data_IF_725226999740
#
_entry.id   IF_725226999740
#
_cell.length_a   1.000
_cell.length_b   1.000
_cell.length_c   1.000
_cell.angle_alpha   90.00
_cell.angle_beta   90.00
_cell.angle_gamma   90.00
#
_symmetry.space_group_name_H-M   'P 1'
#
loop_
_entity.id
_entity.type
_entity.pdbx_description
1 polymer ?
#
# COMPACT_ATOMS: atom_id res chain seq x y z
N UNK A 1 2.98 -4.16 -30.19
CA UNK A 1 2.97 -5.11 -29.90
C UNK A 1 2.54 -5.28 -28.54
N UNK A 2 1.24 -6.36 -28.39
CA UNK A 2 0.02 -6.54 -28.12
C UNK A 2 0.65 -7.53 -26.89
N UNK A 3 0.22 -6.88 -26.03
CA UNK A 3 -0.14 -7.29 -24.54
C UNK A 3 -0.39 -8.52 -24.17
N UNK A 4 -0.23 -9.46 -23.93
CA UNK A 4 -0.26 -11.09 -23.09
C UNK A 4 -1.83 -10.77 -22.49
N UNK A 5 -2.74 -11.29 -23.58
CA UNK A 5 -3.76 -12.00 -22.95
C UNK A 5 -3.92 -12.54 -21.53
N UNK A 6 -4.37 -11.77 -20.64
CA UNK A 6 -4.23 -12.64 -19.19
C UNK A 6 -5.65 -13.20 -18.85
N UNK A 7 -5.33 -14.80 -18.99
CA UNK A 7 -6.71 -16.02 -18.87
C UNK A 7 -7.67 -15.51 -17.43
N UNK A 8 -8.48 -15.01 -17.96
CA UNK A 8 -9.48 -14.71 -16.35
C UNK A 8 -10.08 -15.93 -15.83
N UNK A 9 -9.29 -17.12 -16.15
CA UNK A 9 -9.92 -18.29 -15.32
C UNK A 9 -9.20 -19.04 -14.03
N UNK A 10 -7.95 -17.90 -13.67
CA UNK A 10 -7.35 -18.20 -12.23
C UNK A 10 -8.09 -16.86 -10.92
N UNK A 11 -9.34 -16.57 -10.78
CA UNK A 11 -9.87 -15.50 -10.41
C UNK A 11 -10.86 -16.14 -8.90
N UNK A 12 -10.94 -17.57 -9.02
CA UNK A 12 -11.86 -18.62 -8.65
C UNK A 12 -11.45 -18.83 -6.84
N UNK A 13 -10.88 -18.37 -6.11
CA UNK A 13 -10.32 -18.47 -4.72
C UNK A 13 -10.63 -17.45 -4.14
N UNK A 14 -11.67 -16.95 -3.63
CA UNK A 14 -12.14 -15.46 -2.55
C UNK A 14 -11.61 -16.37 -1.30
N UNK A 15 -10.96 -15.13 -0.58
CA UNK A 15 -10.41 -15.58 0.97
C UNK A 15 -9.37 -16.38 1.54
N UNK A 16 -7.74 -16.68 0.19
CA UNK A 16 -7.04 -17.20 0.98
C UNK A 16 -6.23 -16.81 2.17
N UNK A 17 -6.62 -17.39 3.00
CA UNK A 17 -6.56 -16.89 4.60
C UNK A 17 -4.67 -16.67 4.18
N UNK A 18 -4.19 -15.45 4.67
CA UNK A 18 -2.67 -15.17 5.48
C UNK A 18 -2.04 -14.67 6.49
N UNK A 19 -0.80 -15.29 6.90
CA UNK A 19 -0.26 -14.24 7.91
C UNK A 19 0.38 -12.92 7.74
N UNK A 20 0.20 -12.40 6.51
CA UNK A 20 0.18 -11.25 6.28
C UNK A 20 0.01 -9.75 7.13
N UNK A 21 1.20 -9.03 7.27
CA UNK A 21 0.36 -7.89 7.95
C UNK A 21 0.84 -6.47 7.28
N UNK A 22 -0.32 -5.77 7.00
CA UNK A 22 -0.50 -4.55 6.30
C UNK A 22 0.29 -3.32 6.74
N UNK A 23 1.29 -2.39 6.98
CA UNK A 23 1.47 -1.10 7.21
C UNK A 23 0.68 0.05 6.36
N UNK A 24 -0.16 0.40 6.33
CA UNK A 24 -0.79 1.94 5.68
C UNK A 24 -0.93 2.87 6.48
N UNK A 25 -1.29 3.78 5.87
CA UNK A 25 -1.59 5.41 6.57
C UNK A 25 -1.09 6.66 5.51
N UNK A 26 -1.98 7.37 5.62
CA UNK A 26 -1.79 8.46 4.26
C UNK A 26 -0.12 9.04 4.58
N UNK A 27 0.36 9.80 3.30
CA UNK A 27 1.40 10.41 3.55
C UNK A 27 1.91 10.96 4.59
N UNK A 28 2.84 11.28 4.70
CA UNK A 28 3.91 12.24 5.88
C UNK A 28 3.40 11.16 7.61
N UNK A 29 3.12 9.64 7.19
CA UNK A 29 2.54 8.94 8.96
C UNK A 29 4.28 8.37 9.09
N UNK A 30 5.18 8.65 8.61
CA UNK A 30 6.58 7.61 8.87
C UNK A 30 6.51 6.21 8.54
N UNK A 31 5.71 5.95 7.28
CA UNK A 31 5.67 3.80 7.28
C UNK A 31 6.56 3.68 7.10
N UNK A 32 7.65 4.22 5.55
CA UNK A 32 8.66 4.18 5.44
C UNK A 32 10.17 3.81 6.88
N UNK A 33 9.87 4.82 7.54
CA UNK A 33 10.62 4.74 8.90
C UNK A 33 10.20 3.21 10.05
N UNK A 34 9.18 2.71 10.10
CA UNK A 34 8.20 2.00 10.70
C UNK A 34 8.91 0.40 9.85
N UNK A 35 8.53 0.57 8.55
CA UNK A 35 9.39 -0.55 8.01
C UNK A 35 10.37 -0.66 7.77
N UNK A 36 11.30 0.05 7.94
CA UNK A 36 13.07 -0.06 7.79
C UNK A 36 13.35 -0.76 9.37
N UNK A 37 13.22 -0.04 10.35
CA UNK A 37 12.99 -0.74 11.43
C UNK A 37 12.73 -2.23 11.77
N UNK A 38 11.22 -2.61 11.50
CA UNK A 38 10.63 -3.64 11.54
C UNK A 38 11.72 -4.83 10.33
N UNK A 39 12.56 -4.75 9.15
CA UNK A 39 13.43 -4.93 8.11
C UNK A 39 14.73 -5.14 9.81
N UNK A 40 15.27 -4.13 10.14
CA UNK A 40 16.45 -4.44 10.89
C UNK A 40 16.31 -5.12 12.09
N UNK A 41 15.11 -5.21 12.54
CA UNK A 41 14.62 -6.25 14.16
C UNK A 41 14.38 -7.63 13.39
N UNK A 42 14.75 -7.78 11.81
CA UNK A 42 14.85 -9.58 11.12
C UNK A 42 13.54 -9.48 10.70
N UNK A 43 12.47 -8.70 10.57
CA UNK A 43 11.33 -9.18 10.10
C UNK A 43 11.37 -9.36 8.37
N UNK A 44 10.95 -10.00 7.69
CA UNK A 44 10.34 -10.12 6.63
C UNK A 44 9.34 -9.03 6.04
N UNK A 45 10.23 -8.28 4.97
CA UNK A 45 9.37 -6.76 4.90
C UNK A 45 8.99 -6.87 3.07
N UNK A 46 7.96 -6.10 2.77
CA UNK A 46 8.09 -6.11 1.00
C UNK A 46 7.76 -4.56 1.17
N UNK A 47 8.57 -4.09 0.32
CA UNK A 47 8.45 -2.51 0.03
C UNK A 47 7.45 -2.13 -0.70
N UNK A 48 7.46 -0.72 -0.88
CA UNK A 48 6.66 0.06 -1.31
C UNK A 48 6.46 0.13 -2.93
N UNK A 49 5.67 -0.64 -3.63
CA UNK A 49 5.41 -0.71 -4.79
C UNK A 49 5.43 0.68 -6.01
N UNK A 50 4.92 1.34 -5.73
CA UNK A 50 4.60 2.88 -6.53
C UNK A 50 6.14 3.61 -5.62
N UNK A 51 7.13 3.42 -5.00
CA UNK A 51 8.48 4.01 -4.65
C UNK A 51 9.82 3.03 -5.84
N UNK A 52 9.29 1.85 -5.69
CA UNK A 52 10.21 1.09 -6.13
C UNK A 52 9.95 1.50 -7.76
N UNK A 53 8.84 1.58 -8.29
CA UNK A 53 8.47 1.61 -9.76
C UNK A 53 8.82 3.45 -10.68
N UNK A 54 8.86 4.11 -9.45
CA UNK A 54 9.24 5.82 -9.57
C UNK A 54 10.65 5.28 -9.61
N UNK A 55 11.74 4.91 -8.62
CA UNK A 55 13.17 5.42 -8.47
C UNK A 55 13.53 4.18 -9.73
N UNK A 56 12.89 3.39 -10.79
CA UNK A 56 13.49 2.43 -11.35
C UNK A 56 12.91 3.47 -12.54
N UNK A 57 12.19 4.04 -12.59
CA UNK A 57 11.89 4.59 -13.74
C UNK A 57 12.94 6.35 -14.06
N UNK A 58 12.84 6.79 -12.92
CA UNK A 58 13.86 8.21 -12.91
C UNK A 58 15.23 7.37 -13.41
N UNK A 59 15.91 6.00 -12.64
CA UNK A 59 17.15 5.90 -13.14
C UNK A 59 17.17 5.25 -14.84
N UNK A 60 16.09 5.44 -15.54
CA UNK A 60 15.71 5.44 -16.41
C UNK A 60 15.78 6.73 -17.24
N UNK A 61 15.77 7.83 -17.04
CA UNK A 61 15.81 9.00 -17.03
C UNK A 61 14.79 9.63 -17.22
N UNK A 62 13.13 9.11 -17.01
CA UNK A 62 11.92 9.94 -16.83
C UNK A 62 12.05 10.21 -15.58
N UNK A 63 11.29 12.19 -15.85
CA UNK A 63 11.27 12.87 -14.58
C UNK A 63 10.01 12.37 -14.14
N UNK A 64 9.67 12.82 -12.73
CA UNK A 64 7.91 12.91 -12.11
C UNK A 64 6.55 13.18 -12.91
N UNK A 65 6.94 14.38 -13.62
CA UNK A 65 6.24 14.60 -14.44
C UNK A 65 5.17 14.10 -15.54
N UNK A 66 6.70 13.09 -16.28
CA UNK A 66 6.36 11.83 -17.29
C UNK A 66 6.18 10.61 -16.93
N UNK A 67 6.24 10.44 -15.82
CA UNK A 67 6.02 9.22 -15.06
C UNK A 67 4.64 8.82 -14.59
N UNK A 68 4.07 10.58 -14.17
CA UNK A 68 2.87 10.57 -13.43
C UNK A 68 1.74 11.27 -14.57
N UNK A 69 2.19 11.42 -15.70
CA UNK A 69 1.42 11.81 -17.18
C UNK A 69 0.16 11.41 -17.48
N UNK A 70 0.00 9.69 -17.11
CA UNK A 70 -1.43 9.65 -16.94
C UNK A 70 -1.63 8.53 -15.72
N UNK A 71 -2.77 8.99 -15.05
CA UNK A 71 -2.48 8.66 -14.00
C UNK A 71 -3.41 6.95 -13.68
N UNK A 72 -4.07 6.64 -14.84
CA UNK A 72 -4.82 5.19 -15.63
C UNK A 72 -3.57 4.37 -15.45
N UNK A 73 -2.76 4.55 -16.49
CA UNK A 73 -1.21 4.25 -16.61
C UNK A 73 -0.74 3.80 -15.11
N UNK A 74 -0.06 4.62 -14.68
CA UNK A 74 0.39 5.10 -13.35
C UNK A 74 -0.17 3.79 -12.34
N UNK A 75 -1.18 4.28 -12.15
CA UNK A 75 -2.19 3.52 -10.77
C UNK A 75 -2.31 1.90 -11.09
N UNK A 76 -2.85 1.57 -12.33
CA UNK A 76 -3.10 0.25 -12.77
C UNK A 76 -1.98 -0.35 -13.11
N UNK A 77 -0.49 0.13 -13.43
CA UNK A 77 0.66 -0.63 -12.97
C UNK A 77 1.23 -0.21 -11.74
N UNK A 78 1.05 0.25 -10.68
CA UNK A 78 1.52 0.04 -9.17
C UNK A 78 0.34 -1.28 -8.72
N UNK A 79 -0.70 -1.12 -9.19
CA UNK A 79 -2.15 -2.71 -8.89
C UNK A 79 -1.48 -3.70 -9.43
N UNK A 80 -1.36 -3.79 -10.32
CA UNK A 80 -0.38 -5.44 -11.06
C UNK A 80 0.84 -5.52 -10.52
N UNK A 81 2.10 -4.95 -9.99
CA UNK A 81 3.15 -4.99 -9.33
C UNK A 81 2.21 -5.58 -7.83
N UNK A 82 1.72 -4.82 -6.88
CA UNK A 82 1.54 -5.68 -5.82
C UNK A 82 0.42 -6.82 -6.17
N UNK A 83 -0.28 -7.11 -7.15
CA UNK A 83 -1.01 -8.21 -7.38
C UNK A 83 0.02 -9.36 -7.79
N UNK A 84 1.24 -8.91 -8.40
CA UNK A 84 2.22 -9.94 -9.04
C UNK A 84 2.97 -10.26 -7.66
N UNK A 85 3.55 -9.50 -6.79
CA UNK A 85 4.01 -9.74 -5.64
C UNK A 85 3.34 -10.11 -4.56
N UNK A 86 1.81 -9.92 -4.06
CA UNK A 86 1.36 -10.75 -3.32
C UNK A 86 0.88 -12.16 -3.58
N UNK A 87 1.05 -12.51 -4.96
CA UNK A 87 0.80 -13.79 -5.89
C UNK A 87 2.12 -15.09 -5.19
N UNK A 88 3.55 -14.40 -5.39
CA UNK A 88 4.31 -15.21 -5.33
C UNK A 88 4.84 -14.94 -3.52
N UNK A 89 4.16 -14.30 -3.28
CA UNK A 89 4.45 -14.86 -1.63
C UNK A 89 3.80 -15.60 -0.95
N UNK A 90 4.80 -16.81 0.46
CA UNK A 90 4.25 -17.40 1.45
C UNK A 90 3.27 -17.22 2.12
N UNK A 91 1.76 -18.00 2.16
CA UNK A 91 0.95 -16.95 2.87
C UNK A 91 0.82 -17.85 4.32
N UNK A 92 2.04 -18.80 4.92
CA UNK A 92 2.09 -18.87 6.43
C UNK A 92 2.80 -18.45 6.96
N UNK A 93 4.03 -17.38 6.22
CA UNK A 93 4.97 -16.80 7.14
C UNK A 93 4.56 -15.37 7.26
N UNK A 94 4.72 -14.49 8.39
CA UNK A 94 4.51 -13.42 8.38
C UNK A 94 5.26 -12.68 7.87
N UNK A 95 4.70 -11.77 7.09
CA UNK A 95 5.47 -10.41 6.40
C UNK A 95 4.64 -9.58 6.31
N UNK A 96 5.67 -8.32 6.73
CA UNK A 96 5.07 -6.76 6.71
C UNK A 96 4.97 -6.36 5.18
N UNK A 97 3.50 -5.70 4.54
CA UNK A 97 3.73 -5.24 3.51
C UNK A 97 3.58 -3.66 3.60
N UNK A 98 4.63 -2.83 3.06
CA UNK A 98 4.48 -1.38 3.29
C UNK A 98 3.29 -1.09 1.55
N UNK A 99 2.23 -0.71 2.63
CA UNK A 99 1.04 -1.07 1.59
C UNK A 99 0.67 -2.37 0.99
N UNK A 100 -0.34 -2.61 0.43
CA UNK A 100 -1.46 -4.14 -0.09
C UNK A 100 -2.01 -3.23 -1.53
N UNK A 101 -2.63 -4.46 -1.95
CA UNK A 101 -3.60 -4.67 -2.86
C UNK A 101 -4.91 -3.39 -2.31
N UNK A 102 -5.52 -3.59 -1.45
CA UNK A 102 -6.58 -2.74 -1.05
C UNK A 102 -6.23 -1.12 -1.01
N UNK A 103 -4.98 -0.61 -0.98
CA UNK A 103 -4.58 0.49 -0.91
C UNK A 103 -4.68 1.17 -2.32
N UNK A 104 -5.00 0.35 -3.13
CA UNK A 104 -5.16 0.73 -4.35
C UNK A 104 -6.39 1.53 -4.72
N UNK A 105 -7.54 1.02 -4.09
CA UNK A 105 -8.75 1.16 -4.05
C UNK A 105 -8.95 3.34 -3.33
N UNK A 106 -8.13 3.47 -2.82
CA UNK A 106 -7.97 5.02 -2.17
C UNK A 106 -7.36 5.49 -3.49
N UNK A 107 -5.94 5.28 -4.01
CA UNK A 107 -5.63 6.26 -4.88
C UNK A 107 -6.44 5.75 -6.19
N UNK A 108 -6.97 4.83 -6.75
CA UNK A 108 -7.98 4.76 -7.83
C UNK A 108 -8.95 6.22 -7.96
N UNK A 109 -9.77 6.21 -6.81
CA UNK A 109 -10.80 6.94 -5.94
C UNK A 109 -10.12 8.02 -6.06
N UNK A 110 -9.05 8.66 -5.39
CA UNK A 110 -7.74 9.98 -5.63
C UNK A 110 -7.87 10.25 -6.95
N UNK A 111 -7.29 9.71 -7.61
CA UNK A 111 -7.08 10.18 -9.49
C UNK A 111 -8.22 9.96 -9.91
N UNK A 112 -9.78 9.54 -9.43
CA UNK A 112 -10.78 10.19 -10.04
C UNK A 112 -11.29 9.29 -11.34
N UNK A 113 -10.93 7.98 -11.01
CA UNK A 113 -10.46 6.52 -11.79
C UNK A 113 -11.59 5.36 -11.08
N UNK A 114 -12.22 4.66 -11.69
CA UNK A 114 -13.04 3.71 -11.44
C UNK A 114 -12.49 2.22 -10.35
N UNK A 115 -12.82 2.25 -9.25
CA UNK A 115 -11.98 1.39 -8.39
C UNK A 115 -12.57 0.18 -8.39
N UNK A 116 -13.04 -0.48 -9.67
CA UNK A 116 -13.68 -2.04 -9.89
C UNK A 116 -12.70 -2.58 -9.49
N UNK A 117 -11.44 -2.62 -10.42
CA UNK A 117 -10.52 -3.43 -10.60
C UNK A 117 -9.96 -3.83 -9.14
N UNK A 118 -8.98 -2.84 -8.30
CA UNK A 118 -8.95 -3.27 -7.62
C UNK A 118 -9.40 -3.46 -6.28
N UNK A 119 -10.96 -3.11 -6.44
CA UNK A 119 -11.92 -3.58 -4.91
C UNK A 119 -12.09 -5.22 -5.55
N UNK A 120 -11.90 -5.85 -6.71
CA UNK A 120 -11.93 -7.15 -7.11
C UNK A 120 -10.68 -7.61 -6.74
N UNK A 121 -9.93 -7.24 -7.14
CA UNK A 121 -8.54 -7.82 -7.02
C UNK A 121 -8.33 -8.33 -4.73
N UNK A 122 -8.79 -7.34 -4.01
CA UNK A 122 -8.26 -7.01 -3.15
C UNK A 122 -9.44 -8.33 -2.47
N UNK A 123 -9.82 -8.79 -3.05
CA UNK A 123 -11.07 -10.37 -2.34
C UNK A 123 -10.00 -11.81 -2.67
N UNK A 124 -8.95 -11.70 -3.12
CA UNK A 124 -8.09 -12.51 -3.66
C UNK A 124 -7.41 -13.42 -2.21
N UNK A 125 -6.93 -12.37 -0.94
CA UNK A 125 -6.18 -12.60 -0.38
C UNK A 125 -6.84 -11.99 1.10
N UNK A 126 -6.88 -12.47 2.36
CA UNK A 126 -7.37 -11.76 3.40
C UNK A 126 -5.86 -11.86 4.44
N UNK A 127 -5.42 -10.52 4.82
CA UNK A 127 -4.46 -10.66 5.77
C UNK A 127 -4.96 -10.30 7.06
N UNK A 128 -3.97 -11.01 7.35
CA UNK A 128 -3.82 -11.18 9.04
C UNK A 128 -4.56 -9.86 10.15
N UNK A 129 -3.65 -8.77 9.65
CA UNK A 129 -3.50 -8.09 10.43
C UNK A 129 -3.44 -6.24 9.29
N UNK A 130 -3.95 -5.51 9.39
CA UNK A 130 -4.01 -3.97 9.23
C UNK A 130 -3.58 -3.19 10.00
N UNK A 131 -2.47 -2.43 10.18
CA UNK A 131 -1.69 -1.35 10.79
C UNK A 131 -2.27 -0.19 10.42
N UNK A 132 -3.10 0.59 11.00
CA UNK A 132 -2.90 1.67 9.81
C UNK A 132 -2.19 3.37 11.09
N UNK A 133 -1.21 4.00 10.32
CA UNK A 133 -0.14 4.54 11.24
C UNK A 133 -1.29 6.19 10.73
N UNK A 134 -1.54 6.76 12.12
CA UNK A 134 -1.97 8.48 12.05
C UNK A 134 -0.36 9.12 11.53
N UNK A 135 -1.21 10.02 11.01
CA UNK A 135 0.21 11.75 10.00
C UNK A 135 0.75 12.00 11.42
N UNK A 136 1.56 12.03 10.81
CA UNK A 136 2.98 13.19 12.07
C UNK A 136 2.70 14.41 11.65
N UNK A 137 2.51 15.60 12.67
CA UNK A 137 2.89 16.95 11.98
C UNK A 137 3.93 16.92 10.53
N UNK A 138 2.93 17.13 10.15
CA UNK A 138 4.07 17.42 8.40
C UNK A 138 5.29 18.55 8.46
N UNK A 139 6.19 18.89 8.53
CA UNK A 139 6.70 20.03 9.03
C UNK A 139 6.62 20.73 7.18
N UNK A 140 6.42 21.74 6.76
CA UNK A 140 6.05 21.93 5.57
C UNK A 140 7.20 22.37 4.83
N UNK A 141 7.85 21.29 4.16
CA UNK A 141 9.45 20.89 3.45
C UNK A 141 8.46 21.39 2.42
N UNK A 142 9.34 22.46 1.41
CA UNK A 142 8.81 23.36 0.25
C UNK A 142 9.01 22.05 -1.05
N UNK A 143 9.42 20.83 -0.70
CA UNK A 143 9.61 19.86 -1.69
C UNK A 143 8.64 18.70 -1.65
N UNK A 144 7.48 18.93 -0.41
CA UNK A 144 6.41 17.59 -0.38
C UNK A 144 4.82 18.77 -0.21
N UNK A 145 4.30 19.54 -2.11
CA UNK A 145 3.36 20.17 -1.47
C UNK A 145 2.12 18.63 -1.92
N UNK A 146 1.89 17.51 -1.33
CA UNK A 146 0.20 17.43 -1.35
C UNK A 146 -0.19 18.48 0.08
N UNK A 147 -1.25 19.21 -0.65
CA UNK A 147 -1.87 20.01 0.35
C UNK A 147 -2.58 19.02 1.37
N UNK A 148 -2.40 19.34 2.82
CA UNK A 148 -3.19 19.08 3.56
C UNK A 148 -4.47 18.26 3.29
N UNK A 149 -5.46 19.07 2.77
CA UNK A 149 -6.50 18.81 2.12
C UNK A 149 -6.82 17.05 1.60
N UNK A 150 -6.04 17.69 0.85
CA UNK A 150 -5.30 15.89 -0.24
C UNK A 150 -5.09 14.89 0.71
N UNK A 151 -4.20 15.22 1.63
CA UNK A 151 -3.62 13.86 2.40
C UNK A 151 -5.04 13.38 3.39
N UNK A 152 -5.91 14.40 3.66
CA UNK A 152 -6.91 14.10 4.84
C UNK A 152 -7.64 13.53 4.17
N UNK A 153 -7.88 13.55 2.94
CA UNK A 153 -8.95 12.94 1.89
C UNK A 153 -8.76 11.52 0.92
N UNK A 154 -7.74 11.55 1.29
CA UNK A 154 -6.61 10.17 0.97
C UNK A 154 -6.62 9.14 2.57
N UNK A 155 -6.45 9.70 3.13
CA UNK A 155 -6.54 8.85 4.96
C UNK A 155 -7.63 8.66 4.92
N UNK A 156 -8.64 8.83 4.87
CA UNK A 156 -9.91 8.45 5.20
C UNK A 156 -10.94 7.27 4.06
N UNK A 157 -10.19 7.79 2.08
CA UNK A 157 -10.33 6.77 1.38
C UNK A 157 -9.59 5.75 1.69
N UNK A 158 -8.32 5.45 2.33
CA UNK A 158 -7.59 4.53 2.53
C UNK A 158 -8.02 3.34 4.06
N UNK A 159 -8.87 4.28 4.94
CA UNK A 159 -9.56 3.63 6.15
C UNK A 159 -10.80 3.31 5.20
N UNK A 160 -11.44 3.91 4.68
CA UNK A 160 -12.51 3.06 4.00
C UNK A 160 -12.15 1.94 2.80
N UNK A 161 -11.42 2.12 2.22
CA UNK A 161 -10.87 0.89 1.56
C UNK A 161 -10.64 -0.55 2.17
N UNK A 162 -10.17 -0.21 3.73
CA UNK A 162 -10.03 -1.40 4.37
C UNK A 162 -11.06 -1.65 5.49
N UNK A 163 -12.38 -0.72 5.96
CA UNK A 163 -13.34 -1.32 6.13
C UNK A 163 -14.35 -1.54 5.49
N UNK A 164 -14.51 -0.75 3.81
CA UNK A 164 -15.30 -2.01 2.98
C UNK A 164 -14.98 -3.34 2.49
N UNK A 165 -13.95 -3.72 3.26
CA UNK A 165 -13.44 -4.90 3.07
C UNK A 165 -13.82 -5.99 3.77
N UNK A 166 -14.21 -5.05 5.26
CA UNK A 166 -14.67 -6.07 6.48
C UNK A 166 -13.20 -6.14 7.28
N UNK A 167 -12.40 -5.82 7.44
CA UNK A 167 -11.31 -5.53 8.38
C UNK A 167 -11.56 -4.44 9.06
N UNK A 168 -11.02 -4.39 10.38
CA UNK A 168 -10.62 -3.20 11.54
C UNK A 168 -9.37 -2.71 11.58
N UNK A 169 -9.00 -2.03 10.94
CA UNK A 169 -7.63 -1.41 11.09
C UNK A 169 -7.02 -1.01 12.30
N UNK A 170 -5.91 -1.90 12.77
CA UNK A 170 -5.64 -1.43 14.32
C UNK A 170 -4.72 -0.02 14.21
N UNK A 171 -5.17 0.94 15.10
CA UNK A 171 -4.80 2.66 14.86
C UNK A 171 -3.43 2.58 15.53
N UNK A 172 -2.00 3.03 15.23
CA UNK A 172 -1.05 3.43 15.40
C UNK A 172 -0.84 4.91 15.52
N UNK A 173 -1.25 5.29 17.04
CA UNK A 173 -0.51 6.30 17.20
C UNK A 173 0.77 7.24 17.14
N UNK A 174 0.75 8.55 16.82
CA UNK A 174 1.84 9.43 17.13
C UNK A 174 2.55 8.79 17.96
N UNK A 175 4.13 8.24 17.97
CA UNK A 175 4.74 7.84 19.18
C UNK A 175 6.47 8.06 18.41
N UNK A 176 7.53 7.63 19.29
CA UNK A 176 8.31 7.12 18.54
C UNK A 176 8.33 5.66 17.81
N UNK A 177 9.69 5.52 16.51
CA UNK A 177 9.65 4.55 15.82
C UNK A 177 9.87 3.51 16.73
N UNK A 178 10.39 3.35 17.53
CA UNK A 178 10.27 2.02 18.62
C UNK A 178 9.06 1.66 19.29
N UNK A 179 8.57 2.49 20.12
CA UNK A 179 7.06 2.12 20.48
C UNK A 179 5.87 1.93 19.14
N UNK A 180 6.02 2.75 17.79
CA UNK A 180 5.82 2.09 16.98
C UNK A 180 5.27 0.35 16.49
N UNK A 181 6.79 0.58 16.22
CA UNK A 181 7.19 -1.06 16.14
C UNK A 181 6.76 -1.93 16.87
N UNK A 182 6.74 -1.66 18.53
CA UNK A 182 6.73 -2.57 19.65
C UNK A 182 5.55 -2.90 19.49
N UNK A 183 4.34 -1.91 19.70
CA UNK A 183 2.73 -1.90 19.43
C UNK A 183 2.60 -2.97 18.18
N UNK A 184 3.04 -2.75 17.08
CA UNK A 184 2.89 -3.46 15.83
C UNK A 184 3.24 -5.17 16.02
N UNK A 185 4.39 -5.36 16.83
CA UNK A 185 5.33 -6.64 17.16
C UNK A 185 4.21 -7.55 18.18
N UNK A 186 3.58 -6.75 19.21
CA UNK A 186 2.48 -7.30 20.13
C UNK A 186 1.15 -8.06 19.76
N UNK A 187 0.97 -7.63 18.09
CA UNK A 187 -0.53 -7.81 17.45
C UNK A 187 -0.19 -9.02 16.24
N UNK A 188 1.05 -9.60 16.48
CA UNK A 188 1.09 -10.34 15.17
C UNK A 188 1.53 -12.00 15.91
#
# INVERSE_FOLDING_TARGET
MSLPYFNATSYNNPDRQTRWCVITGAPCSGKTTVINALEKKGCRVVPEAARAYIDDQLARGLDLTEIRSDALVFERHILMEKIRTERQLPVDETIFLDRAVPDSIAYFLHAGLDPDEPAKASRRFKYRRIFFLDRLPCATDSARMEDNATAESLEVALKKSYTGLGYSPTRIPVLSVELRVDMILQHV
#
